data_IF_544198121442
#
_entry.id   IF_544198121442
#
_cell.length_a   1.000
_cell.length_b   1.000
_cell.length_c   1.000
_cell.angle_alpha   90.00
_cell.angle_beta   90.00
_cell.angle_gamma   90.00
#
_symmetry.space_group_name_H-M   'P 1'
#
loop_
_entity.id
_entity.type
_entity.pdbx_description
1 polymer ?
#
# COMPACT_ATOMS: atom_id res chain seq x y z
N UNK A 1 -7.19 -4.41 14.07
CA UNK A 1 -7.45 -4.28 12.86
C UNK A 1 -6.31 -3.67 11.39
N UNK A 2 -5.73 -4.03 10.99
CA UNK A 2 -4.89 -2.90 9.81
C UNK A 2 -5.77 -2.07 9.05
N UNK A 3 -7.05 -1.90 9.18
CA UNK A 3 -8.01 -1.20 8.69
C UNK A 3 -7.80 0.55 8.79
N UNK A 4 -6.70 0.86 9.46
CA UNK A 4 -6.48 2.31 9.87
C UNK A 4 -5.62 3.00 8.63
N UNK A 5 -6.17 4.40 8.45
CA UNK A 5 -5.42 5.13 7.15
C UNK A 5 -3.81 5.47 7.12
N UNK A 6 -3.22 4.83 8.66
CA UNK A 6 -2.08 5.23 8.63
C UNK A 6 -1.05 3.70 7.35
N UNK A 7 -0.18 4.46 7.53
CA UNK A 7 0.83 3.01 6.44
C UNK A 7 0.81 1.63 7.58
N UNK A 8 1.35 1.23 6.36
CA UNK A 8 1.59 -0.58 7.28
C UNK A 8 2.33 -0.45 7.73
N UNK A 9 3.67 -0.26 7.28
CA UNK A 9 4.74 -0.48 8.06
C UNK A 9 4.66 0.66 9.48
N UNK A 10 3.83 1.46 9.85
CA UNK A 10 4.13 2.28 10.93
C UNK A 10 3.37 1.19 11.93
N UNK A 11 2.49 0.86 11.53
CA UNK A 11 0.83 -0.73 12.04
C UNK A 11 2.34 -1.50 12.62
N UNK A 12 3.09 -1.64 11.94
CA UNK A 12 4.00 -2.71 12.04
C UNK A 12 5.23 -2.32 12.79
N UNK A 13 5.04 -1.48 13.24
CA UNK A 13 6.57 -0.72 14.24
C UNK A 13 7.76 -0.49 13.67
N UNK A 14 7.73 -0.44 12.37
CA UNK A 14 8.81 -0.56 11.26
C UNK A 14 9.04 1.30 10.99
N UNK A 15 10.40 1.88 10.59
CA UNK A 15 10.70 2.72 10.62
C UNK A 15 10.34 3.68 9.24
N UNK A 16 10.44 2.42 7.89
CA UNK A 16 10.13 2.74 6.66
C UNK A 16 9.39 1.55 5.99
N UNK A 17 9.07 2.39 4.82
CA UNK A 17 8.50 1.21 3.85
C UNK A 17 9.35 -0.40 3.24
N UNK A 18 10.93 0.24 3.63
CA UNK A 18 11.99 -0.24 3.05
C UNK A 18 12.31 -1.04 3.68
N UNK A 19 11.89 -1.46 5.09
CA UNK A 19 12.29 -2.44 5.92
C UNK A 19 10.99 -3.01 6.11
N UNK A 20 9.80 -2.89 5.67
CA UNK A 20 8.83 -3.69 5.66
C UNK A 20 8.97 -4.63 4.43
N UNK A 21 9.64 -4.30 2.88
CA UNK A 21 9.80 -4.77 2.07
C UNK A 21 10.83 -5.80 2.83
N UNK A 22 12.43 -5.24 3.28
CA UNK A 22 13.07 -6.49 3.93
C UNK A 22 12.65 -7.57 4.83
N UNK A 23 11.27 -7.36 5.55
CA UNK A 23 10.89 -8.20 6.51
C UNK A 23 10.01 -9.09 5.56
N UNK A 24 9.20 -8.50 4.72
CA UNK A 24 8.47 -9.65 3.51
C UNK A 24 9.55 -10.31 2.81
N UNK A 25 10.50 -9.78 2.19
CA UNK A 25 11.83 -10.75 1.54
C UNK A 25 11.59 -12.10 2.08
N UNK A 26 12.15 -11.63 4.00
CA UNK A 26 12.92 -12.91 4.17
C UNK A 26 11.74 -13.56 4.88
N UNK A 27 10.71 -13.81 5.12
CA UNK A 27 9.61 -14.42 5.86
C UNK A 27 8.52 -14.57 4.91
N UNK A 28 8.32 -13.83 3.71
CA UNK A 28 6.92 -14.08 2.59
C UNK A 28 7.83 -13.83 1.45
N UNK A 29 8.95 -14.76 0.79
CA UNK A 29 9.86 -14.30 -0.50
C UNK A 29 8.46 -14.25 -1.26
N UNK A 30 8.14 -15.42 -2.03
CA UNK A 30 7.29 -15.56 -2.96
C UNK A 30 6.10 -13.96 -2.91
N UNK A 31 5.96 -14.02 -2.10
CA UNK A 31 4.75 -12.86 -2.07
C UNK A 31 5.63 -11.81 -2.45
N UNK A 32 7.02 -11.44 -1.63
CA UNK A 32 8.01 -10.26 -1.54
C UNK A 32 7.98 -10.37 -3.04
N UNK A 33 8.61 -10.49 -3.69
CA UNK A 33 8.94 -10.97 -5.55
C UNK A 33 7.95 -10.95 -5.92
N UNK A 34 6.69 -11.05 -5.92
CA UNK A 34 5.61 -10.55 -7.20
C UNK A 34 5.09 -9.05 -6.85
N UNK A 35 5.98 -8.66 -6.11
CA UNK A 35 5.68 -6.88 -5.78
C UNK A 35 6.74 -6.44 -6.96
N UNK A 36 6.66 -6.61 -8.04
CA UNK A 36 7.43 -5.94 -9.26
C UNK A 36 7.81 -4.63 -9.15
N UNK A 37 6.63 -4.02 -9.52
CA UNK A 37 6.41 -2.86 -9.60
C UNK A 37 6.38 -1.58 -8.28
N UNK A 38 6.60 -2.18 -7.02
CA UNK A 38 6.97 -1.32 -6.10
C UNK A 38 5.65 -0.57 -5.59
N UNK A 39 4.54 -1.71 -5.88
CA UNK A 39 2.69 -1.03 -5.43
C UNK A 39 2.98 -0.72 -4.00
N UNK A 40 2.28 -0.02 -3.33
CA UNK A 40 2.06 0.43 -1.59
C UNK A 40 1.71 -0.72 -1.53
N UNK A 41 2.53 -1.81 0.02
CA UNK A 41 2.32 -3.17 0.38
C UNK A 41 0.69 -3.11 0.97
N UNK A 42 -0.16 -2.09 1.53
CA UNK A 42 -1.39 -2.32 1.50
C UNK A 42 -2.24 -2.62 0.07
N UNK A 43 -1.79 -2.03 -0.70
CA UNK A 43 -2.83 -2.09 -1.95
C UNK A 43 -2.55 -3.31 -2.89
N UNK A 44 -1.18 -3.95 -2.58
CA UNK A 44 -0.78 -5.25 -3.46
C UNK A 44 -1.55 -6.18 -2.74
N UNK A 45 -1.31 -6.61 -0.96
CA UNK A 45 -1.96 -7.41 -0.95
C UNK A 45 -3.57 -7.35 -1.12
N UNK A 46 -4.43 -6.25 -1.01
CA UNK A 46 -5.46 -6.24 -1.37
C UNK A 46 -5.82 -6.54 -2.91
N UNK A 47 -5.29 -6.41 -3.65
CA UNK A 47 -5.00 -6.69 -4.90
C UNK A 47 -4.74 -8.24 -4.85
N UNK A 48 -3.73 -9.06 -4.24
CA UNK A 48 -3.94 -10.58 -4.06
C UNK A 48 -4.98 -11.12 -3.45
N UNK A 49 -5.80 -10.27 -2.46
CA UNK A 49 -7.08 -11.21 -1.72
C UNK A 49 -7.75 -11.04 -2.63
N UNK A 50 -8.10 -10.10 -3.41
CA UNK A 50 -9.21 -9.99 -4.94
C UNK A 50 -9.07 -10.83 -5.81
N UNK A 51 -7.77 -10.98 -6.42
CA UNK A 51 -7.46 -11.88 -7.07
C UNK A 51 -7.53 -12.97 -6.92
N UNK A 52 -7.18 -13.84 -5.62
CA UNK A 52 -7.63 -14.79 -4.90
C UNK A 52 -9.04 -15.38 -5.04
N UNK A 53 -10.05 -14.31 -5.18
CA UNK A 53 -11.59 -14.52 -4.76
C UNK A 53 -12.23 -14.05 -6.39
N UNK A 54 -11.22 -14.09 -7.40
CA UNK A 54 -11.57 -14.15 -8.59
C UNK A 54 -11.96 -13.09 -9.03
N UNK A 55 -11.79 -11.82 -8.27
CA UNK A 55 -12.22 -9.96 -8.26
C UNK A 55 -10.89 -9.33 -9.16
N UNK A 56 -11.30 -8.42 -10.31
CA UNK A 56 -10.66 -7.49 -10.70
C UNK A 56 -10.31 -6.36 -9.87
N UNK A 57 -9.32 -5.94 -8.67
CA UNK A 57 -9.32 -4.69 -8.40
C UNK A 57 -9.49 -3.29 -9.20
N UNK A 58 -9.36 -3.48 -10.63
CA UNK A 58 -8.78 -2.44 -11.48
C UNK A 58 -9.49 -2.94 -12.83
N UNK A 59 -10.63 -1.98 -13.21
CA UNK A 59 -11.16 -1.88 -14.42
C UNK A 59 -10.69 -1.33 -15.54
N UNK A 60 -9.66 -0.56 -15.10
CA UNK A 60 -8.58 -0.39 -16.88
C UNK A 60 -7.86 -1.49 -17.39
N UNK A 61 -7.25 -1.15 -18.13
CA UNK A 61 -7.29 -2.49 -19.26
C UNK A 61 -5.75 -2.36 -18.37
N UNK A 62 -4.55 -1.40 -18.43
CA UNK A 62 -3.60 -1.54 -17.29
C UNK A 62 -3.85 -0.46 -16.48
N UNK A 63 -2.49 -0.41 -15.33
CA UNK A 63 -2.59 0.13 -14.28
C UNK A 63 -1.70 1.96 -14.50
N UNK A 64 -1.77 1.62 -16.20
CA UNK A 64 -0.75 2.93 -16.46
C UNK A 64 -1.61 3.73 -16.46
N UNK A 65 -3.12 3.08 -17.54
CA UNK A 65 -4.06 4.00 -17.26
C UNK A 65 -5.66 4.40 -16.51
N UNK A 66 -4.57 3.78 -15.27
CA UNK A 66 -5.94 3.57 -14.12
C UNK A 66 -5.88 5.07 -13.26
N UNK A 67 -6.97 6.07 -13.19
CA UNK A 67 -6.36 7.38 -12.33
C UNK A 67 -6.46 7.02 -11.03
N UNK A 68 -6.59 5.84 -10.70
CA UNK A 68 -6.19 5.65 -9.14
C UNK A 68 -4.83 5.02 -9.14
N UNK A 69 -4.05 5.49 -10.11
CA UNK A 69 -2.16 4.75 -10.06
C UNK A 69 -1.32 5.29 -9.41
N UNK A 70 -2.04 6.67 -8.67
CA UNK A 70 -0.55 7.43 -7.44
C UNK A 70 -1.12 7.17 -6.20
N UNK A 71 -2.35 6.58 -6.29
CA UNK A 71 -2.59 6.09 -4.76
C UNK A 71 -2.61 4.29 -4.51
N UNK A 72 -2.09 3.76 -5.75
CA UNK A 72 -1.27 2.49 -6.02
C UNK A 72 -0.20 2.73 -5.95
N UNK A 73 0.76 3.35 -6.29
CA UNK A 73 2.19 3.76 -6.90
C UNK A 73 2.77 4.65 -5.74
N UNK A 74 3.91 4.57 -5.80
CA UNK A 74 5.01 5.78 -5.43
C UNK A 74 4.99 5.97 -4.53
N UNK A 75 5.95 7.09 -3.73
CA UNK A 75 6.36 7.12 -2.20
C UNK A 75 5.35 7.30 -1.14
N UNK A 76 5.22 6.23 -0.18
CA UNK A 76 4.68 6.45 1.25
C UNK A 76 5.20 7.61 2.65
N UNK A 77 4.79 8.92 1.71
CA UNK A 77 5.36 10.17 2.43
C UNK A 77 4.84 9.91 3.71
N UNK A 78 5.99 10.63 4.69
CA UNK A 78 5.44 10.68 6.08
C UNK A 78 4.38 11.77 6.19
N UNK A 79 3.06 11.70 5.71
CA UNK A 79 1.77 12.23 6.52
C UNK A 79 2.03 12.05 8.30
N UNK A 80 1.90 13.93 8.65
CA UNK A 80 2.34 13.58 10.11
C UNK A 80 0.83 13.93 10.16
N UNK A 81 0.26 12.98 11.60
CA UNK A 81 -0.86 14.03 12.01
C UNK A 81 -0.93 15.45 12.50
N UNK A 82 -1.02 16.28 11.63
CA UNK A 82 -0.91 17.37 12.18
C UNK A 82 -1.80 18.39 10.51
N UNK A 83 -3.55 17.61 10.97
CA UNK A 83 -4.46 18.20 9.97
C UNK A 83 -4.86 19.22 10.92
N UNK A 84 -4.59 20.95 10.89
CA UNK A 84 -4.85 21.63 11.18
C UNK A 84 -6.44 21.40 11.33
N UNK A 85 -6.89 21.63 12.49
CA UNK A 85 -8.50 21.82 12.81
C UNK A 85 -8.18 23.36 12.59
N UNK A 86 -8.88 23.63 11.57
CA UNK A 86 -9.21 25.26 11.10
C UNK A 86 -10.95 24.87 11.31
N UNK A 87 -11.09 25.32 12.35
CA UNK A 87 -12.75 25.41 12.76
C UNK A 87 -12.33 26.96 12.86
N UNK A 88 -13.22 27.67 12.09
CA UNK A 88 -13.31 29.35 12.36
C UNK A 88 -14.07 29.36 10.87
N UNK A 89 -15.60 30.06 10.86
CA UNK A 89 -16.35 30.68 11.81
C UNK A 89 -18.08 30.63 11.11
#
# INVERSE_FOLDING_TARGET
RAMRTDHLWRDLGLSNRAELSRLLARHFPALAAGNTKNMKWKKYFYRKLCEAEGFSSCTAPSCGECHDFESCFGPEEVESRLSPTTNVG
#
